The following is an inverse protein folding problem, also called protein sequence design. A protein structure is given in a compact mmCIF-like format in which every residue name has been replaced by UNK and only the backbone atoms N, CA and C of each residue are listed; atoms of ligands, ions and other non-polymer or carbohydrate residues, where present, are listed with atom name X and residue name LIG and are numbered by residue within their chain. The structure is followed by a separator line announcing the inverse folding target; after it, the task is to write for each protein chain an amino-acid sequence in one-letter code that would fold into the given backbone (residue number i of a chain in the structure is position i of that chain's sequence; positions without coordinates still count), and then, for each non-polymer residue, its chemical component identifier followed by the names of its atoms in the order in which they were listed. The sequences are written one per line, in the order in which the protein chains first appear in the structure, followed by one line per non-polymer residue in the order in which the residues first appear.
data_IF_375452736496
#
_entry.id   IF_375452736496
#
_cell.length_a   1.000
_cell.length_b   1.000
_cell.length_c   1.000
_cell.angle_alpha   90.00
_cell.angle_beta   90.00
_cell.angle_gamma   90.00
#
_symmetry.space_group_name_H-M   'P 1'
#
loop_
_entity.id
_entity.type
_entity.pdbx_description
1 polymer ?
#
# COMPACT_ATOMS: atom_id res chain seq x y z
N UNK A 1 49.52 28.02 -19.85
CA UNK A 1 51.09 28.21 -19.87
C UNK A 1 51.13 27.16 -18.79
N UNK A 2 51.84 25.74 -19.15
CA UNK A 2 52.56 24.62 -17.93
C UNK A 2 51.96 23.97 -17.23
N UNK A 3 52.21 22.93 -16.89
CA UNK A 3 52.74 21.33 -17.90
C UNK A 3 52.10 20.58 -16.16
N UNK A 4 51.58 19.90 -17.14
CA UNK A 4 51.53 17.84 -16.97
C UNK A 4 52.44 17.42 -15.46
N UNK A 5 52.09 16.31 -15.19
CA UNK A 5 52.62 15.55 -14.13
C UNK A 5 52.24 14.14 -13.71
N UNK A 6 52.82 13.67 -14.46
CA UNK A 6 52.57 11.98 -14.36
C UNK A 6 53.01 11.02 -13.52
N UNK A 7 52.71 10.35 -13.07
CA UNK A 7 53.72 8.72 -12.02
C UNK A 7 52.44 7.98 -12.23
N UNK A 8 53.35 6.69 -12.60
CA UNK A 8 53.06 5.84 -12.92
C UNK A 8 53.36 4.82 -11.62
N UNK A 9 52.79 3.97 -10.88
CA UNK A 9 53.40 2.90 -10.23
C UNK A 9 52.77 1.45 -10.17
N UNK A 10 53.07 0.61 -10.27
CA UNK A 10 52.52 -0.73 -10.39
C UNK A 10 52.50 -2.00 -8.77
N UNK A 11 51.82 -2.04 -8.50
CA UNK A 11 51.53 -3.75 -8.21
C UNK A 11 50.62 -4.29 -7.97
N UNK A 12 49.88 -5.11 -8.21
CA UNK A 12 50.00 -6.21 -8.38
C UNK A 12 50.04 -7.40 -7.16
N UNK A 13 48.74 -8.14 -6.96
CA UNK A 13 48.52 -9.64 -6.85
C UNK A 13 47.15 -10.01 -6.94
N UNK A 14 47.43 -10.81 -7.91
CA UNK A 14 45.80 -11.63 -8.00
C UNK A 14 45.38 -12.63 -6.97
N UNK A 15 44.33 -12.86 -7.05
CA UNK A 15 43.93 -14.03 -6.24
C UNK A 15 42.92 -14.77 -7.54
N UNK A 16 43.62 -16.03 -7.78
CA UNK A 16 42.90 -17.32 -8.44
C UNK A 16 41.26 -17.65 -7.44
N UNK A 17 40.66 -17.75 -8.00
CA UNK A 17 39.44 -18.95 -7.72
C UNK A 17 39.51 -19.79 -8.20
N UNK A 18 40.05 -20.81 -8.08
CA UNK A 18 39.84 -22.52 -9.10
C UNK A 18 38.22 -22.59 -8.80
N UNK A 19 37.65 -22.53 -10.34
CA UNK A 19 36.38 -23.22 -10.43
C UNK A 19 36.44 -25.12 -10.38
N UNK A 20 35.89 -25.61 -8.94
CA UNK A 20 35.87 -26.87 -9.49
C UNK A 20 34.32 -27.27 -10.04
N UNK A 21 35.22 -28.05 -11.29
CA UNK A 21 34.26 -28.53 -12.11
C UNK A 21 33.32 -29.82 -11.53
N UNK A 22 32.36 -30.37 -10.88
CA UNK A 22 31.55 -31.45 -10.50
C UNK A 22 31.01 -32.16 -11.74
N UNK A 23 32.14 -33.58 -12.50
CA UNK A 23 31.60 -34.16 -13.21
C UNK A 23 30.03 -35.03 -12.23
N UNK A 24 29.18 -34.91 -12.50
CA UNK A 24 28.46 -36.46 -12.76
C UNK A 24 28.46 -37.39 -13.49
N UNK A 25 29.21 -38.73 -13.18
CA UNK A 25 29.21 -39.68 -13.98
C UNK A 25 27.96 -40.16 -14.05
N UNK A 26 27.15 -40.94 -15.15
CA UNK A 26 25.78 -41.52 -15.85
C UNK A 26 26.05 -42.69 -15.14
N UNK A 27 24.82 -43.02 -14.93
CA UNK A 27 24.79 -44.55 -14.74
C UNK A 27 23.14 -44.92 -15.69
N UNK A 28 24.21 -45.99 -16.56
CA UNK A 28 23.52 -46.75 -17.40
C UNK A 28 22.93 -47.65 -16.76
N UNK A 29 21.55 -47.22 -16.79
CA UNK A 29 20.25 -48.87 -16.78
C UNK A 29 20.29 -49.71 -18.05
N UNK A 30 20.44 -51.21 -18.30
CA UNK A 30 20.14 -52.05 -18.88
C UNK A 30 18.93 -52.17 -19.18
N UNK A 31 18.78 -52.68 -20.50
CA UNK A 31 17.21 -52.95 -20.97
C UNK A 31 17.06 -54.20 -20.19
N UNK A 32 15.52 -54.45 -19.83
CA UNK A 32 15.50 -56.07 -19.49
C UNK A 32 14.23 -56.41 -20.71
N UNK A 33 15.19 -56.74 -21.95
CA UNK A 33 13.88 -57.35 -23.14
C UNK A 33 12.74 -58.68 -21.96
N UNK A 34 11.42 -58.31 -21.91
CA UNK A 34 10.42 -59.42 -21.57
C UNK A 34 10.08 -60.02 -23.06
N UNK A 35 10.06 -60.88 -22.88
CA UNK A 35 9.54 -62.20 -24.20
C UNK A 35 7.92 -62.11 -23.81
N UNK A 36 6.75 -61.83 -25.26
CA UNK A 36 5.85 -62.21 -24.52
C UNK A 36 5.31 -63.79 -25.59
N UNK A 37 5.12 -64.54 -23.94
CA UNK A 37 4.42 -65.38 -24.44
C UNK A 37 3.03 -65.83 -24.43
N UNK A 38 2.81 -65.99 -26.08
CA UNK A 38 1.56 -65.97 -26.51
C UNK A 38 0.56 -67.24 -25.81
N UNK A 39 -0.16 -67.89 -25.29
CA UNK A 39 -1.61 -68.51 -24.78
C UNK A 39 -2.74 -68.37 -25.46
N UNK A 40 -3.13 -69.04 -26.27
CA UNK A 40 -4.32 -69.85 -27.19
C UNK A 40 -4.97 -70.28 -26.25
N UNK A 41 -5.93 -70.22 -25.44
CA UNK A 41 -6.78 -71.14 -25.02
C UNK A 41 -8.08 -70.87 -25.49
N UNK A 42 -8.90 -71.97 -26.65
CA UNK A 42 -9.76 -72.22 -27.31
C UNK A 42 -10.66 -72.68 -26.43
N UNK A 43 -12.03 -71.88 -25.60
CA UNK A 43 -12.81 -72.76 -25.28
C UNK A 43 -13.96 -72.77 -26.14
N UNK A 44 -14.51 -73.86 -26.29
CA UNK A 44 -15.60 -74.05 -26.97
C UNK A 44 -17.08 -73.79 -26.30
N UNK A 45 -18.37 -72.88 -26.57
CA UNK A 45 -19.53 -73.71 -26.57
C UNK A 45 -20.27 -73.98 -24.87
N UNK A 46 -21.35 -72.52 -25.16
CA UNK A 46 -22.24 -72.83 -24.74
C UNK A 46 -24.22 -71.86 -24.45
N UNK A 47 -24.33 -71.72 -25.27
CA UNK A 47 -25.20 -70.11 -25.33
C UNK A 47 -26.38 -70.49 -24.33
N UNK A 48 -26.59 -69.07 -23.14
CA UNK A 48 -27.86 -69.13 -22.60
C UNK A 48 -27.77 -67.36 -23.07
N UNK A 49 -29.27 -67.31 -23.93
CA UNK A 49 -30.11 -66.53 -23.48
C UNK A 49 -30.61 -66.14 -22.27
N UNK A 50 -29.91 -64.87 -21.93
CA UNK A 50 -30.63 -64.38 -21.09
C UNK A 50 -30.78 -63.00 -21.56
N UNK A 51 -32.35 -62.46 -21.88
CA UNK A 51 -32.96 -61.30 -22.07
C UNK A 51 -32.07 -60.43 -20.67
N UNK A 52 -31.38 -59.64 -20.60
CA UNK A 52 -31.12 -58.50 -19.44
C UNK A 52 -31.75 -57.66 -20.60
N UNK A 53 -32.89 -56.52 -19.98
CA UNK A 53 -33.63 -55.52 -20.11
C UNK A 53 -32.29 -54.19 -19.81
N UNK A 54 -31.95 -53.73 -21.16
CA UNK A 54 -31.03 -52.94 -21.04
C UNK A 54 -31.58 -51.54 -19.83
N UNK A 55 -31.61 -51.51 -18.74
CA UNK A 55 -31.71 -50.13 -17.64
C UNK A 55 -30.16 -49.45 -18.51
N UNK A 56 -31.05 -48.37 -18.82
CA UNK A 56 -30.51 -47.64 -19.24
C UNK A 56 -29.13 -47.09 -18.26
N UNK A 57 -28.10 -47.37 -18.42
CA UNK A 57 -27.04 -46.23 -17.42
C UNK A 57 -27.33 -45.24 -17.58
N UNK A 58 -27.75 -44.64 -16.06
CA UNK A 58 -27.89 -43.20 -15.81
C UNK A 58 -26.79 -42.06 -15.80
N UNK A 59 -26.56 -41.88 -16.47
CA UNK A 59 -25.38 -40.72 -17.35
C UNK A 59 -25.15 -40.29 -15.99
N UNK A 60 -23.99 -40.37 -15.12
CA UNK A 60 -23.12 -39.47 -14.11
C UNK A 60 -23.83 -37.87 -14.45
N UNK A 61 -24.83 -37.59 -13.77
CA UNK A 61 -25.14 -35.87 -13.64
C UNK A 61 -24.47 -35.54 -13.14
N UNK A 62 -23.80 -34.07 -14.01
CA UNK A 62 -22.93 -33.44 -13.42
C UNK A 62 -23.30 -32.59 -12.32
N UNK A 63 -24.58 -32.90 -11.87
CA UNK A 63 -25.55 -32.15 -10.88
C UNK A 63 -25.31 -32.26 -9.66
N UNK A 64 -24.55 -30.95 -9.26
CA UNK A 64 -24.77 -31.13 -7.61
C UNK A 64 -25.80 -30.87 -6.78
N UNK A 65 -26.23 -31.74 -5.93
CA UNK A 65 -27.59 -31.42 -5.13
C UNK A 65 -27.14 -30.72 -3.46
N UNK A 66 -27.87 -29.68 -3.62
CA UNK A 66 -27.64 -29.25 -2.21
C UNK A 66 -28.96 -28.48 -1.72
N UNK A 67 -30.11 -28.94 -0.78
CA UNK A 67 -31.04 -28.60 -0.41
C UNK A 67 -30.95 -26.89 -0.34
N UNK A 68 -32.10 -25.84 -0.17
CA UNK A 68 -31.96 -24.90 -0.29
C UNK A 68 -31.75 -24.17 1.41
N UNK A 69 -31.88 -25.33 2.43
CA UNK A 69 -31.76 -24.99 3.76
C UNK A 69 -30.60 -25.06 3.85
N UNK A 70 -29.29 -26.14 3.79
CA UNK A 70 -28.16 -26.16 3.60
C UNK A 70 -27.03 -24.76 2.94
N UNK A 71 -28.26 -24.24 1.34
CA UNK A 71 -27.50 -23.42 0.32
C UNK A 71 -27.60 -22.41 1.18
N UNK A 72 -28.53 -21.99 2.04
CA UNK A 72 -28.70 -20.72 2.40
C UNK A 72 -27.41 -20.54 4.33
N UNK A 73 -27.73 -21.86 4.67
CA UNK A 73 -27.29 -22.15 6.23
C UNK A 73 -25.65 -22.15 5.60
N UNK A 74 -25.15 -22.43 4.39
CA UNK A 74 -23.69 -21.92 3.95
C UNK A 74 -23.01 -20.72 3.30
N UNK A 75 -24.29 -19.80 3.59
CA UNK A 75 -24.06 -18.55 2.98
C UNK A 75 -23.82 -18.58 1.24
N UNK A 76 -24.56 -19.51 0.80
CA UNK A 76 -24.84 -19.47 -0.61
C UNK A 76 -25.94 -18.50 -1.54
N UNK A 77 -25.26 -17.87 -2.18
CA UNK A 77 -26.20 -16.43 -3.02
C UNK A 77 -25.79 -16.50 -4.44
N UNK A 78 -27.00 -16.39 -5.15
CA UNK A 78 -27.34 -16.51 -6.59
C UNK A 78 -27.51 -15.71 -7.33
N UNK A 79 -27.09 -15.31 -8.28
CA UNK A 79 -27.79 -13.77 -9.16
C UNK A 79 -28.23 -14.16 -10.66
N UNK A 80 -28.58 -13.30 -11.34
CA UNK A 80 -28.47 -14.00 -12.90
C UNK A 80 -27.76 -12.64 -13.46
N UNK A 81 -27.01 -13.54 -14.46
CA UNK A 81 -25.90 -12.84 -15.60
C UNK A 81 -26.66 -11.51 -16.10
N UNK A 82 -26.40 -10.41 -15.97
CA UNK A 82 -26.60 -9.27 -17.08
C UNK A 82 -25.43 -8.90 -17.97
N UNK A 83 -25.25 -8.90 -18.84
CA UNK A 83 -24.20 -7.80 -18.96
C UNK A 83 -23.86 -6.59 -18.68
N UNK A 84 -22.67 -6.00 -18.14
CA UNK A 84 -23.13 -4.60 -17.67
C UNK A 84 -21.58 -4.58 -18.20
N UNK A 85 -21.00 -2.82 -17.99
CA UNK A 85 -19.97 -2.14 -18.39
C UNK A 85 -19.09 -2.61 -17.62
N UNK A 86 -17.42 -2.59 -17.85
CA UNK A 86 -16.75 -3.33 -17.96
C UNK A 86 -15.62 -2.05 -17.97
N UNK A 87 -14.74 -1.92 -17.16
CA UNK A 87 -13.53 -1.26 -18.04
C UNK A 87 -11.86 -1.76 -18.40
N UNK A 88 -11.54 -1.77 -19.34
CA UNK A 88 -10.24 -1.84 -19.56
C UNK A 88 -9.52 -1.88 -18.22
N UNK A 89 -8.28 -2.98 -17.79
CA UNK A 89 -7.39 -2.79 -17.06
C UNK A 89 -6.20 -2.70 -17.13
N UNK A 90 -5.50 -1.89 -16.87
CA UNK A 90 -3.95 -1.98 -17.07
C UNK A 90 -3.31 -2.49 -15.28
N UNK A 91 -3.17 -3.52 -15.19
CA UNK A 91 -2.47 -4.08 -13.75
C UNK A 91 -1.21 -3.62 -13.58
N UNK A 92 -1.16 -3.26 -12.49
CA UNK A 92 0.36 -2.86 -12.03
C UNK A 92 0.63 -2.49 -10.52
N UNK A 93 1.71 -2.31 -10.04
CA UNK A 93 1.94 -2.03 -8.99
C UNK A 93 2.17 -0.55 -8.48
N UNK A 94 1.82 -0.04 -6.92
CA UNK A 94 2.62 1.15 -6.65
C UNK A 94 3.08 1.39 -5.46
N UNK A 95 2.72 2.44 -4.19
CA UNK A 95 2.76 3.13 -3.27
C UNK A 95 1.41 3.59 -2.69
N UNK A 96 1.12 3.73 -1.74
CA UNK A 96 0.45 4.54 -1.00
C UNK A 96 0.76 5.83 0.06
N UNK A 97 1.11 7.14 -0.07
CA UNK A 97 2.06 7.93 0.30
C UNK A 97 0.96 8.58 1.00
N UNK A 98 1.59 10.04 2.28
CA UNK A 98 0.66 10.75 2.74
C UNK A 98 0.45 11.64 1.99
N UNK A 99 -0.34 12.56 2.05
CA UNK A 99 -1.27 13.31 0.76
C UNK A 99 -0.14 14.85 1.53
N UNK A 100 -0.16 15.55 0.59
CA UNK A 100 0.82 16.66 0.63
C UNK A 100 -0.13 18.13 1.43
N UNK A 101 0.76 18.14 2.85
CA UNK A 101 -0.08 19.04 3.73
C UNK A 101 -0.66 17.99 4.84
N UNK A 102 -0.40 16.93 4.63
CA UNK A 102 -1.05 15.86 5.89
C UNK A 102 0.26 15.74 6.40
N UNK A 103 1.75 15.75 5.97
CA UNK A 103 2.99 15.65 6.84
C UNK A 103 3.28 17.45 6.90
N UNK A 104 4.19 16.80 8.47
CA UNK A 104 4.97 18.27 8.82
C UNK A 104 5.67 17.92 10.03
N UNK A 105 6.92 18.58 9.71
CA UNK A 105 7.97 18.26 10.42
C UNK A 105 8.30 19.46 11.40
N UNK A 106 8.27 19.40 12.57
CA UNK A 106 8.42 19.85 14.09
C UNK A 106 10.16 19.96 13.50
N UNK A 107 10.46 21.47 13.86
CA UNK A 107 12.26 21.29 13.39
C UNK A 107 12.53 22.64 14.79
N UNK A 108 13.87 22.51 14.77
CA UNK A 108 14.60 23.28 16.10
C UNK A 108 14.51 24.72 15.98
N UNK A 109 13.61 25.53 16.59
CA UNK A 109 13.82 26.59 16.62
C UNK A 109 14.90 27.34 17.40
N UNK A 110 15.39 26.88 17.99
CA UNK A 110 17.07 27.28 18.49
C UNK A 110 18.05 26.31 18.79
N UNK A 111 19.12 26.29 18.92
CA UNK A 111 20.45 25.36 18.96
C UNK A 111 19.75 24.90 20.71
N UNK A 112 20.12 23.44 21.03
CA UNK A 112 20.30 23.08 22.17
C UNK A 112 20.70 21.57 22.43
N UNK A 113 20.71 20.91 23.02
CA UNK A 113 20.74 19.62 23.70
C UNK A 113 19.15 19.09 23.43
N UNK A 114 18.50 17.87 23.06
CA UNK A 114 17.23 17.35 23.07
C UNK A 114 16.59 16.44 24.19
N UNK A 115 15.77 17.07 24.39
CA UNK A 115 15.13 16.07 25.43
C UNK A 115 13.37 16.12 25.36
N UNK A 116 13.06 14.74 25.47
CA UNK A 116 11.41 14.60 24.81
C UNK A 116 10.55 14.92 26.28
N UNK A 117 9.68 15.40 25.57
CA UNK A 117 8.74 16.12 26.30
C UNK A 117 7.57 15.08 27.20
N UNK A 118 8.12 14.18 28.03
CA UNK A 118 7.27 12.74 28.61
C UNK A 118 7.66 11.85 27.38
N UNK A 119 6.62 11.11 27.12
CA UNK A 119 7.13 9.88 26.42
C UNK A 119 6.56 9.98 25.06
N UNK A 120 7.31 10.51 24.06
CA UNK A 120 6.91 10.40 22.40
C UNK A 120 7.39 9.23 21.68
N UNK A 121 6.87 8.39 21.14
CA UNK A 121 6.75 7.56 20.58
C UNK A 121 6.37 7.65 19.09
N UNK A 122 6.55 6.92 18.15
CA UNK A 122 6.03 6.82 16.49
C UNK A 122 4.64 5.64 16.84
N UNK A 123 3.88 6.04 16.21
CA UNK A 123 2.14 5.93 15.96
C UNK A 123 1.60 6.51 17.18
N UNK A 124 1.99 7.51 18.24
CA UNK A 124 0.88 8.27 19.20
C UNK A 124 0.66 8.96 18.61
N UNK A 125 -0.95 9.29 19.02
CA UNK A 125 -1.75 10.35 18.89
C UNK A 125 -1.45 11.38 19.36
N UNK A 126 -1.02 13.07 18.77
CA UNK A 126 -0.98 14.11 19.47
C UNK A 126 -2.18 15.09 18.76
N UNK A 127 -2.48 16.13 19.48
CA UNK A 127 -2.88 17.36 19.18
C UNK A 127 -2.11 18.45 18.91
N UNK A 128 -2.24 19.29 18.08
CA UNK A 128 -1.38 20.66 17.48
C UNK A 128 -1.26 21.44 18.59
N UNK A 129 -0.05 21.83 18.77
CA UNK A 129 0.47 22.77 20.00
C UNK A 129 1.06 21.64 21.15
N UNK A 130 0.71 20.26 21.31
CA UNK A 130 1.40 19.58 21.90
C UNK A 130 3.03 19.71 21.95
N UNK A 131 3.69 20.04 23.14
CA UNK A 131 5.03 19.72 23.23
C UNK A 131 5.37 18.49 23.27
N UNK A 132 6.66 18.62 21.86
CA UNK A 132 7.37 17.23 21.23
C UNK A 132 8.66 16.69 22.44
N UNK A 133 9.32 18.33 21.74
CA UNK A 133 11.16 17.93 22.46
C UNK A 133 11.07 19.53 23.22
N UNK A 134 11.50 19.35 23.96
CA UNK A 134 12.21 20.87 24.63
C UNK A 134 14.06 20.84 24.24
N UNK A 135 14.50 21.45 24.23
CA UNK A 135 15.63 22.13 23.36
C UNK A 135 16.54 22.97 24.79
N UNK A 136 17.46 22.21 25.36
CA UNK A 136 18.46 22.93 26.43
C UNK A 136 19.63 23.61 25.71
N UNK A 137 19.69 24.88 26.29
CA UNK A 137 20.66 25.16 25.64
C UNK A 137 21.76 25.69 27.35
N UNK A 138 21.21 25.31 28.64
CA UNK A 138 21.37 25.59 29.59
C UNK A 138 23.09 25.41 29.92
N UNK A 139 24.22 24.28 28.94
CA UNK A 139 25.32 24.23 29.37
C UNK A 139 26.26 24.52 28.49
N UNK A 140 25.95 25.23 27.76
CA UNK A 140 26.09 25.99 25.83
C UNK A 140 27.62 26.75 26.30
N UNK A 141 28.53 26.79 26.01
CA UNK A 141 29.22 27.81 25.89
C UNK A 141 28.87 29.30 25.49
N UNK A 142 27.91 29.13 24.95
CA UNK A 142 27.12 30.84 24.47
C UNK A 142 26.11 30.94 25.21
N UNK A 143 25.55 30.12 26.40
CA UNK A 143 24.50 29.93 27.13
C UNK A 143 23.08 30.20 26.56
N UNK A 144 21.88 30.52 26.94
CA UNK A 144 20.53 30.25 26.78
C UNK A 144 20.36 31.82 25.66
N UNK A 145 19.61 31.55 24.45
CA UNK A 145 19.88 32.18 23.70
C UNK A 145 18.45 33.56 23.83
N UNK A 146 17.63 32.96 24.54
CA UNK A 146 16.27 33.59 24.84
C UNK A 146 16.39 34.32 26.23
N UNK A 147 17.08 33.90 27.13
CA UNK A 147 17.90 34.65 28.06
C UNK A 147 18.53 35.85 27.36
N UNK A 148 19.78 35.44 26.72
CA UNK A 148 20.36 36.91 26.34
C UNK A 148 19.38 38.00 25.20
N UNK A 149 18.52 37.51 24.72
CA UNK A 149 17.52 38.52 23.99
C UNK A 149 16.68 38.75 25.19
N UNK A 150 16.53 38.41 26.00
CA UNK A 150 15.84 38.76 27.41
C UNK A 150 16.21 39.88 27.89
N UNK A 151 18.00 39.39 28.29
CA UNK A 151 18.58 40.32 29.01
C UNK A 151 18.72 41.91 28.28
N UNK A 152 18.65 41.99 26.42
CA UNK A 152 18.84 43.26 25.62
C UNK A 152 17.70 43.62 25.74
N UNK A 153 16.92 43.17 25.45
CA UNK A 153 15.41 43.16 25.47
C UNK A 153 15.19 44.59 26.79
N UNK A 154 15.29 43.58 27.73
CA UNK A 154 15.01 44.58 29.36
C UNK A 154 15.94 45.64 29.32
N UNK A 155 17.33 45.59 28.97
CA UNK A 155 18.08 46.94 29.01
C UNK A 155 17.66 47.76 27.82
N UNK A 156 17.63 47.47 26.73
CA UNK A 156 17.14 48.49 25.95
C UNK A 156 16.06 48.99 26.13
N UNK A 157 14.45 48.21 26.65
CA UNK A 157 13.55 48.93 27.19
C UNK A 157 13.41 50.10 28.23
N UNK A 158 14.87 49.78 29.45
CA UNK A 158 14.68 51.21 30.30
C UNK A 158 15.69 51.96 30.04
N UNK A 159 16.67 51.85 28.98
CA UNK A 159 17.17 53.19 28.01
C UNK A 159 16.43 54.08 27.31
N UNK A 160 15.23 53.07 26.78
CA UNK A 160 14.26 54.19 25.75
C UNK A 160 13.19 54.66 26.94
N UNK A 161 12.80 54.32 27.97
CA UNK A 161 12.15 54.71 28.97
C UNK A 161 12.82 55.94 29.41
N UNK A 162 13.86 55.72 30.17
CA UNK A 162 14.53 56.79 30.65
C UNK A 162 15.05 58.32 29.52
N UNK A 163 15.31 57.70 28.36
CA UNK A 163 15.13 58.66 27.03
C UNK A 163 14.12 59.45 26.89
N UNK A 164 12.72 58.68 27.11
CA UNK A 164 11.32 59.18 27.06
C UNK A 164 10.98 60.36 27.65
N UNK A 165 11.04 60.04 29.13
CA UNK A 165 11.53 60.85 30.30
C UNK A 165 12.12 62.25 29.78
N UNK A 166 13.31 62.01 29.28
CA UNK A 166 14.11 63.37 29.41
C UNK A 166 13.92 64.00 28.54
N UNK A 167 13.35 63.99 27.05
CA UNK A 167 12.83 64.50 25.95
C UNK A 167 12.37 65.51 26.10
N UNK A 168 10.57 65.30 26.68
CA UNK A 168 10.22 66.67 26.90
C UNK A 168 11.20 68.13 27.48
N UNK A 169 12.13 67.80 28.75
CA UNK A 169 13.02 68.83 29.17
C UNK A 169 14.15 69.00 28.15
N UNK A 170 14.08 68.53 27.31
CA UNK A 170 15.66 68.90 26.42
C UNK A 170 16.71 68.44 26.68
N UNK A 171 17.13 67.55 27.72
CA UNK A 171 17.88 66.93 28.41
C UNK A 171 18.51 66.13 27.33
N UNK A 172 18.31 65.34 26.12
CA UNK A 172 18.25 64.29 25.32
C UNK A 172 17.65 65.35 24.07
N UNK A 173 18.90 64.56 22.95
CA UNK A 173 18.52 65.21 21.68
C UNK A 173 17.38 64.29 21.04
N UNK A 174 16.45 64.64 19.97
CA UNK A 174 15.65 63.93 19.07
C UNK A 174 16.08 62.76 18.40
N UNK A 175 17.46 63.07 18.38
CA UNK A 175 18.06 61.51 17.35
C UNK A 175 18.41 60.65 18.63
N UNK A 176 19.10 60.85 19.38
CA UNK A 176 19.56 60.34 20.33
C UNK A 176 17.78 59.05 21.38
N UNK A 177 16.74 59.81 21.36
CA UNK A 177 16.13 59.37 21.55
C UNK A 177 15.48 57.87 20.62
N UNK A 178 15.17 58.55 19.19
CA UNK A 178 15.23 58.14 17.86
C UNK A 178 16.38 56.52 17.82
N UNK A 179 17.40 56.56 18.37
CA UNK A 179 18.34 55.82 17.95
C UNK A 179 18.15 54.86 19.14
N UNK A 180 17.56 55.02 20.46
CA UNK A 180 17.23 54.47 22.21
C UNK A 180 16.10 53.26 21.48
N UNK A 181 15.07 53.97 20.96
CA UNK A 181 13.58 53.53 20.41
C UNK A 181 14.09 52.52 19.26
N UNK A 182 14.69 52.54 18.53
CA UNK A 182 15.08 51.94 17.69
C UNK A 182 16.00 50.73 18.14
N UNK A 183 16.46 50.61 18.99
CA UNK A 183 17.57 49.97 19.64
C UNK A 183 16.53 48.68 20.64
N UNK A 184 15.28 49.65 21.23
CA UNK A 184 14.56 48.97 22.03
C UNK A 184 13.71 47.58 20.97
N UNK A 185 12.95 48.77 19.37
CA UNK A 185 12.50 47.42 19.02
C UNK A 185 12.92 46.60 18.19
N UNK A 186 13.57 46.68 18.16
CA UNK A 186 14.90 45.54 17.29
C UNK A 186 14.96 44.34 18.60
N UNK A 187 15.05 45.19 20.06
CA UNK A 187 15.57 43.83 21.14
C UNK A 187 14.14 43.12 21.26
N UNK A 188 13.16 43.97 20.98
CA UNK A 188 11.79 43.44 21.41
C UNK A 188 11.39 42.42 20.14
N UNK A 189 11.55 42.79 18.96
CA UNK A 189 11.39 41.65 18.00
C UNK A 189 12.49 40.34 17.95
N UNK A 190 13.31 40.68 18.30
CA UNK A 190 14.56 39.72 18.91
C UNK A 190 14.39 38.99 19.70
N UNK A 191 13.53 39.16 20.70
CA UNK A 191 13.26 38.25 22.46
C UNK A 191 12.04 37.79 21.91
N UNK A 192 10.67 38.12 21.55
CA UNK A 192 9.26 37.72 20.59
C UNK A 192 9.31 36.54 20.21
N UNK A 193 10.54 36.94 19.00
CA UNK A 193 10.64 35.99 18.30
C UNK A 193 11.12 34.30 18.73
N UNK A 194 12.07 34.77 19.94
CA UNK A 194 12.23 33.02 20.54
C UNK A 194 12.17 32.91 21.58
N UNK A 195 10.93 33.94 22.78
CA UNK A 195 10.22 33.59 23.85
C UNK A 195 9.13 32.55 23.95
N UNK A 196 8.26 32.33 22.61
CA UNK A 196 7.43 32.14 22.82
C UNK A 196 7.58 30.49 23.22
N UNK A 197 6.99 29.55 23.83
CA UNK A 197 7.16 28.12 24.74
C UNK A 197 8.54 27.91 25.27
N UNK A 198 9.16 29.38 25.62
CA UNK A 198 10.32 29.03 26.61
C UNK A 198 9.79 28.56 28.21
N UNK A 199 10.33 28.13 28.67
CA UNK A 199 10.43 27.58 30.07
C UNK A 199 11.77 27.42 30.64
N UNK A 200 11.98 27.27 32.35
CA UNK A 200 13.38 26.86 32.90
C UNK A 200 13.78 25.81 32.37
N UNK A 201 13.20 24.89 31.70
CA UNK A 201 13.80 23.58 30.97
C UNK A 201 14.45 23.68 29.80
N UNK A 202 14.02 24.57 29.45
CA UNK A 202 14.69 25.20 27.75
C UNK A 202 13.64 25.50 27.07
N UNK A 203 13.35 25.59 25.31
CA UNK A 203 12.49 25.63 24.20
C UNK A 203 12.14 24.80 24.13
N UNK A 204 10.14 24.41 24.51
CA UNK A 204 9.75 23.49 23.89
C UNK A 204 8.92 23.44 22.18
N UNK A 205 9.36 22.44 21.51
CA UNK A 205 9.01 22.66 20.02
C UNK A 205 7.59 21.64 20.03
N UNK A 206 6.67 22.17 20.04
CA UNK A 206 5.15 21.82 19.84
C UNK A 206 4.79 21.06 18.42
N UNK A 207 4.05 20.58 18.69
CA UNK A 207 3.32 19.54 17.17
C UNK A 207 3.10 20.60 16.15
N UNK A 208 3.25 20.62 14.85
CA UNK A 208 2.84 22.07 13.89
C UNK A 208 1.25 21.57 13.54
N UNK A 209 0.58 20.17 14.07
CA UNK A 209 -0.14 19.86 13.37
C UNK A 209 -1.06 18.72 14.46
N UNK A 210 -2.30 18.36 14.08
CA UNK A 210 -2.81 17.08 15.07
C UNK A 210 -2.74 15.90 14.16
N UNK A 211 -2.20 14.96 14.85
CA UNK A 211 -1.94 13.48 13.68
C UNK A 211 -1.27 12.72 14.81
N UNK A 212 -0.78 12.02 14.17
CA UNK A 212 0.51 10.54 14.70
C UNK A 212 1.68 11.02 14.58
N UNK A 213 2.56 10.99 15.71
CA UNK A 213 3.98 10.94 15.39
C UNK A 213 4.75 10.02 14.19
N UNK A 214 4.70 10.46 13.19
CA UNK A 214 5.23 9.37 12.19
C UNK A 214 6.70 8.62 12.29
N UNK A 215 7.36 9.47 12.50
CA UNK A 215 9.15 9.12 12.76
C UNK A 215 9.73 10.43 13.92
N UNK A 216 11.15 9.50 14.57
CA UNK A 216 11.53 10.85 15.61
C UNK A 216 12.61 9.90 14.87
N UNK A 217 13.15 11.91 14.22
CA UNK A 217 14.47 12.17 13.63
C UNK A 217 15.50 12.15 14.33
N UNK A 218 15.48 12.62 15.86
CA UNK A 218 16.53 13.11 16.47
C UNK A 218 16.43 11.72 18.24
N UNK A 219 17.48 11.42 18.65
CA UNK A 219 17.58 10.57 20.13
C UNK A 219 17.60 11.94 21.22
N UNK A 220 17.24 11.13 22.61
CA UNK A 220 17.49 12.24 23.51
C UNK A 220 19.22 12.22 23.95
N UNK A 221 19.17 13.73 24.27
CA UNK A 221 20.63 13.73 24.26
C UNK A 221 21.26 14.22 23.04
N UNK A 222 20.90 14.18 21.63
CA UNK A 222 21.42 14.99 20.61
C UNK A 222 21.84 16.41 21.17
N UNK A 223 22.81 16.88 20.12
CA UNK A 223 22.47 18.39 20.00
C UNK A 223 22.13 18.54 18.69
N UNK A 224 21.12 19.53 18.54
CA UNK A 224 20.45 19.81 16.90
C UNK A 224 21.03 21.60 17.11
N UNK A 225 20.92 22.02 15.75
CA UNK A 225 21.03 23.33 15.17
C UNK A 225 19.32 23.76 14.64
N UNK A 226 19.52 25.17 14.32
CA UNK A 226 18.03 25.13 14.21
C UNK A 226 17.69 25.22 12.91
N UNK A 227 16.94 25.00 12.91
CA UNK A 227 15.79 24.57 11.53
C UNK A 227 16.51 22.79 11.08
N UNK A 228 16.66 22.43 12.02
CA UNK A 228 17.15 20.70 12.54
C UNK A 228 15.94 20.16 12.34
N UNK A 229 15.62 19.25 11.85
CA UNK A 229 14.17 18.35 11.93
C UNK A 229 14.37 17.59 12.81
N UNK A 230 13.68 17.31 13.85
CA UNK A 230 13.58 16.55 14.93
C UNK A 230 12.10 15.37 14.85
N UNK A 231 10.94 15.63 14.76
CA UNK A 231 10.00 14.84 14.58
C UNK A 231 8.68 15.08 13.44
N UNK A 232 8.71 13.53 13.20
CA UNK A 232 7.74 13.71 11.86
C UNK A 232 6.48 13.22 12.44
N UNK A 233 5.37 14.27 11.40
CA UNK A 233 3.91 14.40 12.55
C UNK A 233 2.91 14.29 11.14
N UNK A 234 2.18 13.35 10.87
CA UNK A 234 0.98 13.12 9.93
C UNK A 234 0.05 13.13 10.46
N UNK A 235 -1.01 13.61 9.74
CA UNK A 235 -2.76 13.15 9.67
C UNK A 235 -2.69 12.07 9.37
N UNK A 236 -2.49 11.15 8.18
CA UNK A 236 -2.93 10.16 6.96
C UNK A 236 -4.69 10.68 6.67
N UNK A 237 -4.91 11.54 6.50
CA UNK A 237 -6.05 11.89 6.23
C UNK A 237 -6.46 11.99 4.43
N UNK A 238 -5.91 12.28 3.71
CA UNK A 238 -5.66 12.30 2.21
C UNK A 238 -4.33 12.07 1.93
N UNK A 239 -4.45 10.51 1.03
CA UNK A 239 -3.47 9.78 0.91
C UNK A 239 -3.29 10.13 -1.05
N UNK A 240 -2.08 10.14 -1.15
CA UNK A 240 -1.68 9.54 -2.92
C UNK A 240 -1.52 8.04 -2.97
N UNK A 241 -2.60 7.75 -4.54
CA UNK A 241 -2.19 6.30 -4.72
C UNK A 241 -1.15 6.46 -6.35
N UNK A 242 -0.23 6.33 -5.82
CA UNK A 242 0.93 6.05 -6.85
C UNK A 242 1.25 4.98 -7.75
N UNK A 243 0.85 4.68 -9.08
CA UNK A 243 0.96 3.73 -9.64
C UNK A 243 2.11 4.13 -10.29
N UNK A 244 2.78 3.21 -10.75
CA UNK A 244 4.21 2.68 -11.58
C UNK A 244 4.00 1.89 -12.86
N UNK A 245 3.65 2.50 -13.98
CA UNK A 245 3.25 2.33 -15.05
C UNK A 245 4.10 2.15 -15.96
N UNK A 246 4.62 0.74 -16.72
CA UNK A 246 5.22 0.59 -17.75
C UNK A 246 5.21 1.70 -19.38
N UNK A 247 5.91 1.93 -19.30
CA UNK A 247 5.74 2.66 -20.99
C UNK A 247 5.05 2.47 -22.04
N UNK A 248 5.31 0.73 -22.01
CA UNK A 248 4.35 0.41 -23.06
C UNK A 248 2.94 0.63 -23.13
N UNK A 249 2.13 1.48 -22.08
CA UNK A 249 1.17 1.66 -21.72
C UNK A 249 0.54 2.96 -22.05
N UNK A 250 1.59 3.77 -22.22
CA UNK A 250 2.03 5.02 -22.47
C UNK A 250 0.82 5.87 -23.27
N UNK A 251 -0.13 5.39 -24.13
CA UNK A 251 -1.02 5.86 -25.74
C UNK A 251 -2.02 5.88 -24.21
N UNK A 252 -2.47 4.90 -23.55
CA UNK A 252 -3.39 4.36 -22.99
C UNK A 252 -3.50 5.41 -21.43
N UNK A 253 -2.68 5.96 -21.36
CA UNK A 253 -2.67 6.77 -19.66
C UNK A 253 -3.79 8.09 -19.77
N UNK A 254 -4.02 8.41 -20.87
CA UNK A 254 -5.26 9.05 -21.44
C UNK A 254 -6.63 8.96 -20.93
N UNK A 255 -6.58 7.77 -20.70
CA UNK A 255 -8.44 6.92 -21.26
C UNK A 255 -8.12 6.63 -19.48
N UNK A 256 -7.19 6.70 -18.59
CA UNK A 256 -7.07 6.43 -17.09
C UNK A 256 -8.29 7.66 -16.61
N UNK A 257 -9.56 6.83 -15.85
CA UNK A 257 -10.46 7.42 -15.26
C UNK A 257 -9.97 7.47 -13.62
N UNK A 258 -10.13 6.29 -13.17
CA UNK A 258 -9.86 5.80 -11.85
C UNK A 258 -8.98 4.33 -11.81
N UNK A 259 -8.71 4.02 -10.61
CA UNK A 259 -8.17 2.98 -10.16
C UNK A 259 -9.10 2.11 -9.17
N UNK A 260 -8.88 0.34 -8.98
CA UNK A 260 -8.88 -0.31 -7.39
C UNK A 260 -7.47 -1.00 -7.39
N UNK A 261 -7.25 -0.79 -5.62
CA UNK A 261 -5.76 -1.69 -5.34
C UNK A 261 -6.23 -2.24 -4.23
N UNK A 262 -5.14 -3.30 -4.25
CA UNK A 262 -4.90 -3.96 -3.32
C UNK A 262 -3.94 -4.01 -2.04
N UNK A 263 -4.29 -4.47 -0.83
CA UNK A 263 -3.63 -3.84 0.40
C UNK A 263 -2.58 -5.54 0.95
N UNK A 264 -1.80 -5.68 0.81
CA UNK A 264 -1.48 -6.76 1.21
C UNK A 264 -1.52 -7.42 2.69
N UNK A 265 -1.75 -6.11 3.61
CA UNK A 265 -2.10 -6.56 5.07
C UNK A 265 -3.07 -7.55 5.46
N UNK A 266 -4.64 -7.11 4.70
CA UNK A 266 -5.95 -7.51 4.56
C UNK A 266 -6.58 -7.99 3.47
N UNK A 267 -5.81 -8.23 2.02
CA UNK A 267 -6.22 -8.72 1.37
C UNK A 267 -7.44 -7.64 0.59
N UNK A 268 -7.72 -6.74 0.83
CA UNK A 268 -9.00 -6.31 0.95
C UNK A 268 -8.73 -5.31 -0.35
N UNK A 269 -10.01 -5.27 -1.24
CA UNK A 269 -9.33 -4.27 -2.37
C UNK A 269 -10.53 -2.98 -2.25
N UNK A 270 -9.77 -1.83 -1.92
CA UNK A 270 -10.53 -0.39 -2.07
C UNK A 270 -10.90 0.23 -3.35
N UNK A 271 -11.67 0.23 -3.79
CA UNK A 271 -12.09 1.42 -5.21
C UNK A 271 -11.95 2.63 -4.79
N UNK A 272 -11.30 3.37 -5.48
CA UNK A 272 -10.96 5.08 -5.62
C UNK A 272 -12.59 5.90 -5.45
N UNK A 273 -12.83 5.46 -6.13
CA UNK A 273 -14.78 5.85 -6.10
C UNK A 273 -15.65 6.17 -5.10
N UNK A 274 -15.28 5.02 -4.17
CA UNK A 274 -16.03 4.80 -2.83
C UNK A 274 -14.95 5.85 -1.40
N UNK A 275 -13.66 5.77 -2.17
CA UNK A 275 -12.89 6.48 -1.05
C UNK A 275 -12.55 8.15 -1.88
N UNK A 276 -13.50 8.58 -2.84
CA UNK A 276 -13.93 10.09 -3.30
C UNK A 276 -12.52 10.07 -3.92
N UNK A 277 -11.66 9.00 -4.92
CA UNK A 277 -10.67 9.21 -5.42
C UNK A 277 -10.57 10.43 -6.65
N UNK A 278 -9.64 10.90 -7.08
CA UNK A 278 -9.45 11.61 -8.58
C UNK A 278 -8.17 11.49 -8.46
N UNK A 279 -8.21 11.13 -10.03
CA UNK A 279 -6.56 11.61 -10.90
C UNK A 279 -6.19 12.84 -10.57
N UNK A 280 -4.91 12.80 -10.02
CA UNK A 280 -4.11 13.75 -10.31
C UNK A 280 -3.46 14.93 -11.37
N UNK A 281 -2.89 13.66 -11.43
CA UNK A 281 -1.47 13.47 -12.98
C UNK A 281 -1.00 12.12 -13.27
N UNK A 282 -0.75 12.29 -14.51
CA UNK A 282 0.06 11.23 -15.00
C UNK A 282 1.15 11.56 -15.73
N UNK A 283 2.29 11.07 -15.35
CA UNK A 283 3.74 11.33 -15.89
C UNK A 283 4.21 11.69 -17.14
N UNK A 284 4.27 12.56 -17.89
CA UNK A 284 5.09 12.81 -19.23
C UNK A 284 6.22 12.38 -19.48
N UNK A 285 7.11 11.79 -18.88
CA UNK A 285 8.19 11.38 -19.61
C UNK A 285 8.64 10.11 -17.60
N UNK A 286 9.11 9.23 -18.34
CA UNK A 286 9.66 8.16 -17.15
C UNK A 286 11.27 9.11 -16.18
N UNK A 287 11.28 8.17 -15.18
CA UNK A 287 12.58 8.49 -14.14
C UNK A 287 13.97 8.55 -15.05
N UNK A 288 15.11 9.05 -14.49
CA UNK A 288 16.12 8.49 -15.41
C UNK A 288 16.59 7.60 -15.18
N UNK A 289 16.21 6.62 -14.46
CA UNK A 289 16.35 5.12 -14.45
C UNK A 289 15.55 4.02 -14.51
N UNK A 290 14.26 4.47 -15.20
CA UNK A 290 13.04 3.80 -14.65
C UNK A 290 12.21 3.61 -16.08
N UNK A 291 11.54 2.69 -16.57
CA UNK A 291 10.67 2.90 -17.48
C UNK A 291 9.29 2.47 -17.02
N UNK A 292 9.15 3.28 -16.01
CA UNK A 292 7.93 3.23 -15.46
C UNK A 292 7.88 4.89 -15.62
N UNK A 293 6.27 5.01 -16.27
CA UNK A 293 5.54 6.66 -15.98
C UNK A 293 4.40 6.29 -14.83
N UNK A 294 4.78 7.17 -13.73
CA UNK A 294 4.00 7.45 -12.59
C UNK A 294 2.58 8.39 -13.18
N UNK A 295 1.42 7.29 -12.37
CA UNK A 295 0.25 7.71 -12.57
C UNK A 295 -0.52 8.04 -10.74
N UNK A 296 -0.65 9.25 -10.96
CA UNK A 296 -1.04 9.47 -9.28
C UNK A 296 -2.43 9.62 -9.03
N UNK A 297 -2.97 9.41 -8.30
CA UNK A 297 -4.59 9.92 -7.83
C UNK A 297 -4.46 9.95 -6.12
N UNK A 298 -5.50 11.20 -5.79
CA UNK A 298 -5.48 11.60 -4.04
C UNK A 298 -6.92 10.81 -4.10
N UNK A 299 -7.06 10.25 -2.49
CA UNK A 299 -8.03 9.60 -2.11
C UNK A 299 -8.55 9.91 -1.31
N UNK A 300 -9.63 10.20 -0.12
CA UNK A 300 -9.73 10.22 1.58
C UNK A 300 -9.24 9.00 2.19
N UNK A 301 -8.39 9.10 3.20
CA UNK A 301 -8.35 8.01 3.99
C UNK A 301 -9.22 7.34 4.62
N UNK A 302 -10.49 6.44 4.90
CA UNK A 302 -11.47 6.02 6.11
C UNK A 302 -11.01 5.23 6.74
N UNK A 303 -9.58 5.26 7.17
CA UNK A 303 -8.73 4.88 8.47
C UNK A 303 -8.06 3.75 7.94
N UNK A 304 -8.14 2.86 7.06
CA UNK A 304 -7.42 1.74 7.25
C UNK A 304 -6.57 1.27 6.05
N UNK A 305 -5.99 2.82 5.50
CA UNK A 305 -4.80 2.57 4.59
C UNK A 305 -3.72 3.15 5.15
N UNK A 306 -2.67 2.34 5.23
CA UNK A 306 -1.23 2.89 5.80
C UNK A 306 -0.73 3.40 4.65
N UNK A 307 0.32 4.48 4.96
CA UNK A 307 1.02 5.51 4.04
C UNK A 307 2.47 4.86 4.16
N UNK A 308 2.87 4.88 2.70
CA UNK A 308 4.20 3.85 2.88
C UNK A 308 3.74 2.49 2.14
N UNK A 309 2.92 2.07 2.45
CA UNK A 309 2.31 0.75 1.99
C UNK A 309 2.68 0.26 0.11
N UNK A 310 3.51 -0.62 -0.07
CA UNK A 310 3.08 -1.42 -1.75
C UNK A 310 1.62 -1.77 -1.18
N UNK A 311 1.23 -1.41 -3.09
CA UNK A 311 -0.03 -1.88 -3.38
C UNK A 311 -0.05 -2.64 -4.94
N UNK A 312 -0.87 -3.40 -4.91
CA UNK A 312 -1.41 -4.09 -6.32
C UNK A 312 -2.57 -3.23 -6.88
N UNK A 313 -2.25 -2.54 -8.24
CA UNK A 313 -3.36 -1.64 -8.09
C UNK A 313 -3.22 -1.93 -9.68
N UNK A 314 -5.24 -1.80 -9.90
CA UNK A 314 -5.70 -2.11 -11.57
C UNK A 314 -6.30 -0.51 -11.99
N UNK A 315 -5.79 -0.19 -12.56
CA UNK A 315 -5.77 1.12 -13.21
C UNK A 315 -7.04 1.10 -14.49
N UNK A 316 -8.19 1.37 -14.52
CA UNK A 316 -9.76 1.75 -14.95
C UNK A 316 -9.81 2.60 -16.02
N UNK A 317 -9.53 2.27 -17.49
CA UNK A 317 -9.41 3.03 -18.52
C UNK A 317 -10.90 3.29 -19.06
N UNK A 318 -10.59 2.96 -20.89
CA UNK A 318 -12.09 2.80 -21.48
C UNK A 318 -12.74 1.95 -20.82
N UNK A 319 -14.33 2.29 -20.78
CA UNK A 319 -15.08 1.39 -20.59
C UNK A 319 -16.00 0.52 -21.79
N UNK A 320 -15.95 -0.68 -21.58
CA UNK A 320 -16.52 -1.39 -22.47
C UNK A 320 -17.84 -2.27 -22.01
N UNK A 321 -18.93 -2.13 -22.67
CA UNK A 321 -19.86 -2.35 -22.90
C UNK A 321 -20.45 -4.10 -23.01
N UNK A 322 -21.40 -4.22 -22.61
CA UNK A 322 -22.07 -5.55 -23.04
C UNK A 322 -20.75 -6.63 -22.27
N UNK A 323 -20.51 -6.51 -21.45
CA UNK A 323 -18.94 -7.33 -20.89
C UNK A 323 -19.61 -7.83 -19.45
N UNK A 324 -20.04 -9.74 -19.33
CA UNK A 324 -20.13 -10.36 -18.37
C UNK A 324 -19.17 -10.35 -17.23
N UNK A 325 -19.29 -9.68 -15.98
CA UNK A 325 -18.18 -10.20 -14.83
C UNK A 325 -18.82 -10.76 -13.68
N UNK A 326 -17.77 -11.35 -12.93
CA UNK A 326 -18.47 -11.74 -11.94
C UNK A 326 -17.52 -11.80 -10.42
N UNK A 327 -18.07 -11.33 -9.65
CA UNK A 327 -16.93 -11.10 -8.23
C UNK A 327 -16.17 -12.66 -8.11
N UNK A 328 -14.95 -12.15 -7.63
CA UNK A 328 -13.72 -13.53 -7.40
C UNK A 328 -14.36 -14.73 -6.16
N UNK A 329 -15.71 -14.52 -5.34
CA UNK A 329 -16.16 -15.44 -4.41
C UNK A 329 -17.72 -16.34 -5.45
N UNK A 330 -17.63 -15.89 -6.76
CA UNK A 330 -18.32 -16.57 -7.76
C UNK A 330 -17.69 -17.82 -8.32
N UNK A 331 -15.85 -17.81 -8.42
CA UNK A 331 -15.31 -17.99 -9.16
C UNK A 331 -14.40 -19.36 -7.56
N UNK A 332 -14.34 -20.85 -8.85
CA UNK A 332 -13.44 -21.68 -7.78
C UNK A 332 -12.63 -22.41 -8.94
N UNK A 333 -10.94 -22.25 -8.81
CA UNK A 333 -10.19 -22.89 -9.24
C UNK A 333 -9.73 -24.20 -9.14
N UNK A 334 -9.23 -25.20 -9.99
CA UNK A 334 -9.13 -26.70 -9.78
C UNK A 334 -7.60 -27.10 -10.99
N UNK A 335 -6.92 -27.67 -10.85
CA UNK A 335 -5.55 -27.67 -11.61
C UNK A 335 -5.85 -26.80 -12.97
N UNK A 336 -5.48 -25.21 -12.03
CA UNK A 336 -5.37 -24.42 -13.38
C UNK A 336 -6.44 -23.97 -14.35
N UNK A 337 -7.41 -24.61 -13.77
CA UNK A 337 -9.05 -24.00 -14.43
C UNK A 337 -9.75 -23.87 -13.31
N UNK A 338 -10.67 -22.53 -14.39
CA UNK A 338 -11.77 -21.81 -13.49
C UNK A 338 -13.17 -22.17 -13.70
N UNK A 339 -13.64 -22.31 -12.48
CA UNK A 339 -15.24 -22.86 -12.74
C UNK A 339 -16.06 -22.09 -12.11
N UNK A 340 -17.53 -21.92 -12.41
CA UNK A 340 -18.50 -21.07 -11.59
C UNK A 340 -19.33 -22.52 -11.25
N UNK A 341 -20.68 -21.89 -10.65
CA UNK A 341 -21.74 -23.16 -10.59
C UNK A 341 -23.06 -22.12 -11.17
N UNK A 342 -23.61 -23.00 -11.96
CA UNK A 342 -25.01 -22.46 -12.31
C UNK A 342 -25.72 -23.06 -11.48
N UNK A 343 -27.34 -22.68 -10.94
CA UNK A 343 -28.24 -22.99 -10.45
C UNK A 343 -29.44 -23.72 -11.52
N UNK A 344 -29.63 -24.86 -11.52
CA UNK A 344 -30.73 -25.33 -12.60
C UNK A 344 -31.61 -25.18 -12.19
N UNK A 345 -31.73 -25.31 -10.84
CA UNK A 345 -33.04 -25.67 -9.97
C UNK A 345 -33.07 -24.97 -8.55
N UNK A 346 -33.97 -25.59 -7.83
CA UNK A 346 -34.11 -24.71 -6.62
C UNK A 346 -32.67 -25.38 -5.39
N UNK A 347 -32.28 -26.49 -5.81
CA UNK A 347 -31.10 -27.36 -5.16
C UNK A 347 -30.10 -28.19 -6.52
N UNK A 348 -30.34 -28.21 -7.34
CA UNK A 348 -29.43 -28.27 -8.57
C UNK A 348 -28.43 -27.38 -9.16
N UNK A 349 -27.40 -27.83 -8.88
CA UNK A 349 -26.19 -26.94 -9.34
C UNK A 349 -25.37 -27.88 -10.50
N UNK A 350 -25.09 -27.10 -11.52
CA UNK A 350 -23.76 -27.37 -12.28
C UNK A 350 -22.46 -26.67 -12.29
N UNK A 351 -21.52 -27.65 -12.40
CA UNK A 351 -19.89 -26.88 -12.43
C UNK A 351 -20.20 -26.70 -14.09
N UNK A 352 -19.55 -25.62 -14.06
CA UNK A 352 -19.22 -24.77 -15.54
C UNK A 352 -18.17 -24.33 -15.60
N UNK A 353 -17.29 -24.54 -16.87
CA UNK A 353 -15.41 -24.49 -16.79
C UNK A 353 -16.10 -22.94 -17.45
N UNK A 354 -14.79 -22.14 -17.34
CA UNK A 354 -15.06 -20.71 -17.36
C UNK A 354 -13.56 -19.75 -17.91
N UNK A 355 -13.78 -19.33 -18.78
CA UNK A 355 -12.19 -18.81 -19.76
C UNK A 355 -12.24 -17.19 -18.74
N UNK A 356 -11.23 -16.42 -17.90
CA UNK A 356 -11.26 -15.37 -17.19
C UNK A 356 -10.56 -14.55 -18.28
N UNK A 357 -11.40 -13.10 -18.41
CA UNK A 357 -10.46 -12.16 -19.14
C UNK A 357 -9.95 -11.03 -17.94
N UNK A 358 -10.32 -9.89 -18.24
CA UNK A 358 -9.54 -8.51 -17.28
C UNK A 358 -9.97 -9.05 -15.77
N UNK A 359 -9.46 -8.61 -15.03
CA UNK A 359 -9.74 -8.44 -13.51
C UNK A 359 -9.08 -6.79 -13.08
N UNK A 360 -10.28 -6.13 -12.28
CA UNK A 360 -9.99 -5.43 -11.62
C UNK A 360 -9.76 -5.26 -10.41
N UNK A 361 -9.79 -6.33 -9.94
CA UNK A 361 -9.84 -6.78 -8.20
C UNK A 361 -10.69 -6.50 -7.35
N UNK A 362 -11.91 -6.70 -8.02
CA UNK A 362 -13.20 -6.38 -7.51
C UNK A 362 -14.31 -7.28 -8.23
N UNK A 363 -14.00 -7.49 -9.56
CA UNK A 363 -14.47 -8.49 -10.17
C UNK A 363 -13.68 -8.93 -12.00
N UNK A 364 -13.63 -10.12 -12.07
CA UNK A 364 -13.43 -10.42 -13.24
C UNK A 364 -14.08 -10.85 -14.62
N UNK A 365 -13.56 -10.11 -15.74
CA UNK A 365 -14.42 -10.42 -17.11
C UNK A 365 -14.38 -12.10 -17.34
N UNK A 366 -15.56 -12.21 -17.88
CA UNK A 366 -15.76 -13.64 -17.70
C UNK A 366 -15.80 -13.72 -20.03
N UNK A 367 -15.06 -14.12 -20.51
CA UNK A 367 -14.86 -14.67 -21.88
C UNK A 367 -15.99 -15.36 -22.85
N UNK A 368 -15.72 -16.68 -21.48
CA UNK A 368 -17.10 -17.28 -21.84
C UNK A 368 -17.08 -18.62 -21.03
N UNK A 369 -18.41 -19.24 -21.34
CA UNK A 369 -18.78 -20.38 -20.77
C UNK A 369 -19.66 -20.02 -19.44
N UNK A 370 -20.50 -19.10 -19.51
CA UNK A 370 -21.85 -18.34 -19.15
C UNK A 370 -22.39 -17.29 -20.14
N UNK A 371 -23.46 -17.25 -20.20
CA UNK A 371 -24.50 -16.75 -20.82
C UNK A 371 -25.27 -15.14 -20.18
N UNK A 372 -25.87 -14.38 -20.93
CA UNK A 372 -26.71 -13.66 -20.18
C UNK A 372 -28.16 -14.36 -19.97
N UNK A 373 -28.54 -13.89 -18.26
CA UNK A 373 -29.68 -14.91 -18.34
C UNK A 373 -29.50 -16.06 -17.64
N UNK A 374 -28.13 -16.47 -16.99
CA UNK A 374 -27.81 -17.67 -16.49
C UNK A 374 -28.05 -17.26 -14.94
N UNK A 375 -28.03 -18.19 -14.23
CA UNK A 375 -27.99 -17.99 -12.79
C UNK A 375 -26.84 -18.92 -11.82
N UNK A 376 -26.21 -17.43 -11.12
CA UNK A 376 -24.68 -18.24 -11.31
C UNK A 376 -25.03 -17.68 -9.73
N UNK A 377 -23.76 -19.29 -9.13
CA UNK A 377 -23.44 -18.56 -7.14
C UNK A 377 -22.61 -17.43 -7.83
N UNK A 378 -22.87 -16.61 -6.75
CA UNK A 378 -22.08 -15.35 -6.68
C UNK A 378 -21.03 -14.93 -5.50
N UNK A 379 -21.29 -15.80 -4.54
CA UNK A 379 -20.94 -16.12 -2.92
C UNK A 379 -21.06 -17.46 -2.65
N UNK A 380 -20.60 -18.18 -1.89
CA UNK A 380 -20.32 -19.07 -1.16
C UNK A 380 -20.03 -20.96 -2.36
N UNK A 381 -19.53 -20.44 -3.88
CA UNK A 381 -19.04 -21.12 -4.66
C UNK A 381 -18.31 -22.29 -4.54
N UNK A 382 -17.34 -22.00 -3.31
CA UNK A 382 -16.89 -22.80 -2.88
C UNK A 382 -17.47 -23.85 -2.03
N UNK A 383 -18.56 -23.59 -1.44
CA UNK A 383 -19.53 -24.70 -0.16
C UNK A 383 -20.17 -25.33 -1.13
N UNK A 384 -20.83 -24.84 -2.62
CA UNK A 384 -21.18 -25.67 -3.40
C UNK A 384 -20.09 -27.02 -4.26
N UNK A 385 -18.86 -26.58 -4.30
CA UNK A 385 -17.76 -27.66 -4.59
C UNK A 385 -17.67 -28.61 -4.00
N UNK A 386 -17.96 -28.42 -2.21
CA UNK A 386 -17.57 -29.44 -1.45
C UNK A 386 -18.78 -30.14 -1.35
N UNK A 387 -20.18 -29.55 -1.41
CA UNK A 387 -21.55 -30.70 -1.43
C UNK A 387 -20.78 -31.77 -2.74
N UNK A 388 -20.47 -31.03 -3.87
CA UNK A 388 -19.87 -32.22 -5.33
C UNK A 388 -19.39 -33.29 -4.73
N UNK A 389 -18.08 -32.73 -4.34
CA UNK A 389 -17.08 -33.64 -3.67
C UNK A 389 -17.54 -34.73 -2.56
N UNK A 390 -18.62 -34.32 -1.54
CA UNK A 390 -19.30 -35.32 -0.73
C UNK A 390 -20.28 -36.31 -1.62
N UNK A 391 -21.05 -35.72 -2.51
CA UNK A 391 -22.27 -36.22 -3.20
C UNK A 391 -21.37 -37.62 -4.22
N UNK A 392 -20.46 -37.35 -4.64
CA UNK A 392 -19.62 -38.42 -5.25
C UNK A 392 -18.79 -39.44 -4.45
N UNK A 393 -18.83 -39.77 -3.10
CA UNK A 393 -18.67 -40.70 -2.62
C UNK A 393 -19.65 -41.66 -1.83
N UNK A 394 -20.18 -43.01 -2.81
CA UNK A 394 -20.77 -43.58 -2.56
C UNK A 394 -21.19 -44.51 -0.82
N UNK A 395 -21.98 -44.10 -0.42
CA UNK A 395 -22.36 -44.59 1.28
C UNK A 395 -22.06 -45.80 0.79
N UNK A 396 -20.66 -46.41 1.60
CA UNK A 396 -20.34 -47.37 1.66
C UNK A 396 -21.48 -48.15 2.86
N UNK A 397 -22.39 -48.96 2.51
CA UNK A 397 -23.49 -49.77 3.61
C UNK A 397 -22.99 -50.52 3.90
N UNK A 398 -21.95 -51.09 5.15
CA UNK A 398 -21.35 -52.62 5.66
C UNK A 398 -22.90 -53.28 6.11
N UNK A 399 -23.79 -53.49 5.60
CA UNK A 399 -24.71 -54.60 6.15
C UNK A 399 -23.83 -55.69 7.21
N UNK A 400 -24.24 -55.80 8.13
CA UNK A 400 -23.16 -56.86 9.31
C UNK A 400 -24.57 -57.81 9.45
#
# INVERSE_FOLDING_TARGET
MFLLGSCNSKSGEGHNHETEEHAHAGHDHEGHDHESENHDHEHEGAGHEHEHAAEAAAGHSDEIILPPAKAQAAGVETSIIEPGTFNQVIKTSGRVMAGQGDESVAVATVAGVVSFHGKVIEGMSISKGTPLVVLSSKNMADGDPVQRARIAYETAKKEYERMKELLPNKIVSEKDFAQARQTYENARISYEAVAQNHSAQGQAIPSPISGYVKSLLVKEGDYVTVGQPLVSVTQNRKLFLRADVSEKYYPYLRTIGSANFCTPYNNKVYTLKELNGRLLSYGKASGENSYYVPVTFEFDNKGDIIPGSFVEIFLLSSPMENVISLPHTALTEEQGSFFVYLQIDEEGYKKQPVTLGADNGEKVQILSGVKAGDKVVTQGAYQVKLAGATNAIPAHSHEH
#
